data_IF_671656370769
#
_entry.id   IF_671656370769
#
_cell.length_a   1.000
_cell.length_b   1.000
_cell.length_c   1.000
_cell.angle_alpha   90.00
_cell.angle_beta   90.00
_cell.angle_gamma   90.00
#
_symmetry.space_group_name_H-M   'P 1'
#
loop_
_entity.id
_entity.type
_entity.pdbx_description
1 polymer ?
#
# COMPACT_ATOMS: atom_id res chain seq x y z
N UNK A 1 31.97 46.36 9.88
CA UNK A 1 32.46 45.16 10.42
C UNK A 1 30.60 44.25 10.00
N UNK A 2 30.49 43.67 8.66
CA UNK A 2 29.25 43.31 8.91
C UNK A 2 29.42 41.74 8.53
N UNK A 3 28.42 41.20 9.88
CA UNK A 3 28.46 39.94 9.97
C UNK A 3 27.31 39.11 9.31
N UNK A 4 27.38 38.50 8.08
CA UNK A 4 27.15 37.39 7.42
C UNK A 4 26.22 36.58 7.93
N UNK A 5 25.30 36.30 8.08
CA UNK A 5 24.41 35.08 8.91
C UNK A 5 24.42 34.56 7.74
N UNK A 6 24.62 32.88 8.10
CA UNK A 6 24.28 31.88 7.11
C UNK A 6 23.34 31.25 7.54
N UNK A 7 21.99 31.50 6.88
CA UNK A 7 20.87 30.55 7.48
C UNK A 7 21.22 29.45 6.42
N UNK A 8 21.41 27.87 7.07
CA UNK A 8 21.26 26.90 6.93
C UNK A 8 20.08 26.65 6.78
N UNK A 9 19.47 26.25 5.61
CA UNK A 9 18.37 25.54 4.89
C UNK A 9 18.14 24.19 5.01
N UNK A 10 17.90 23.52 6.75
CA UNK A 10 18.12 21.94 6.40
C UNK A 10 16.11 21.99 6.10
N UNK A 11 16.90 21.42 4.73
CA UNK A 11 16.26 20.41 3.84
C UNK A 11 15.64 19.13 4.61
N UNK A 12 15.41 19.01 5.45
CA UNK A 12 15.15 17.06 5.85
C UNK A 12 13.86 16.79 4.69
N UNK A 13 15.02 15.92 3.53
CA UNK A 13 13.67 15.17 2.64
C UNK A 13 13.48 14.08 3.65
N UNK A 14 12.54 14.03 3.84
CA UNK A 14 11.53 12.58 4.41
C UNK A 14 12.42 11.71 2.88
N UNK A 15 12.90 10.90 3.21
CA UNK A 15 13.29 9.55 2.89
C UNK A 15 11.75 8.74 3.14
N UNK A 16 11.14 8.26 2.25
CA UNK A 16 10.73 6.86 2.58
C UNK A 16 11.26 5.80 2.70
N UNK A 17 11.38 5.63 4.02
CA UNK A 17 12.27 4.17 4.20
C UNK A 17 11.53 2.71 3.47
N UNK A 18 12.03 2.57 2.69
CA UNK A 18 11.46 1.38 2.44
C UNK A 18 11.33 0.07 3.49
N UNK A 19 12.07 0.24 4.23
CA UNK A 19 11.95 -0.49 5.55
C UNK A 19 11.04 -0.85 6.39
N UNK A 20 9.92 0.15 6.61
CA UNK A 20 8.98 0.39 6.75
C UNK A 20 7.68 -0.14 6.51
N UNK A 21 7.81 -0.86 5.45
CA UNK A 21 6.77 -1.17 4.18
C UNK A 21 6.79 -2.57 4.71
N UNK A 22 7.40 -3.45 5.04
CA UNK A 22 7.53 -4.89 5.20
C UNK A 22 6.47 -5.34 6.29
N UNK A 23 5.04 -4.66 6.87
CA UNK A 23 4.24 -5.21 7.42
C UNK A 23 2.75 -5.66 6.82
N UNK A 24 2.24 -6.23 7.60
CA UNK A 24 0.65 -6.45 6.85
C UNK A 24 -0.16 -5.18 7.10
N UNK A 25 -0.81 -4.53 6.34
CA UNK A 25 -1.45 -3.77 6.04
C UNK A 25 -2.87 -3.37 5.89
N UNK A 26 -3.67 -3.16 6.55
CA UNK A 26 -5.30 -2.94 6.60
C UNK A 26 -5.65 -2.13 5.98
N UNK A 27 -6.46 -2.71 4.99
CA UNK A 27 -7.66 -1.28 3.71
C UNK A 27 -8.65 -0.76 4.52
N UNK A 28 -8.49 0.41 4.82
CA UNK A 28 -9.24 1.29 5.69
C UNK A 28 -9.70 2.52 4.79
N UNK A 29 -8.97 2.80 3.25
CA UNK A 29 -10.10 3.47 2.55
C UNK A 29 -9.88 2.85 0.96
N UNK A 30 -10.37 3.10 0.42
CA UNK A 30 -10.45 2.49 -1.24
C UNK A 30 -11.89 3.10 -1.85
N UNK A 31 -11.82 3.89 -2.98
CA UNK A 31 -13.13 4.44 -3.87
C UNK A 31 -14.19 4.62 -2.90
N UNK A 32 -15.73 3.92 -2.83
CA UNK A 32 -16.81 4.32 -2.83
C UNK A 32 -17.09 3.20 -1.39
N UNK A 33 -16.18 2.22 -1.03
CA UNK A 33 -16.32 1.01 -0.26
C UNK A 33 -16.02 1.67 1.19
N UNK A 34 -17.53 0.89 1.83
CA UNK A 34 -17.47 1.67 3.30
C UNK A 34 -16.14 1.32 4.17
N UNK A 35 -15.68 1.87 5.44
CA UNK A 35 -14.76 1.38 5.98
C UNK A 35 -14.64 0.24 6.89
N UNK A 36 -16.38 0.04 7.47
CA UNK A 36 -17.07 -1.39 7.72
C UNK A 36 -16.86 -2.09 7.26
N UNK A 37 -17.18 -2.15 5.58
CA UNK A 37 -16.92 -2.99 5.19
C UNK A 37 -15.67 -3.72 4.99
N UNK A 38 -14.53 -2.92 4.78
CA UNK A 38 -13.15 -3.47 4.87
C UNK A 38 -12.74 -3.93 5.90
N UNK A 39 -13.06 -3.77 6.99
CA UNK A 39 -12.98 -4.38 8.50
C UNK A 39 -13.68 -5.13 8.39
N UNK A 40 -14.71 -5.60 8.18
CA UNK A 40 -15.50 -6.65 8.30
C UNK A 40 -14.92 -7.80 7.66
N UNK A 41 -14.12 -7.72 6.35
CA UNK A 41 -14.07 -8.82 5.90
C UNK A 41 -12.46 -8.77 6.03
N UNK A 42 -11.86 -8.40 7.35
CA UNK A 42 -10.22 -7.79 7.09
C UNK A 42 -9.57 -8.00 5.83
N UNK A 43 -9.52 -6.50 4.94
CA UNK A 43 -9.11 -6.50 3.82
C UNK A 43 -7.93 -6.17 4.32
N UNK A 44 -6.95 -6.80 3.35
CA UNK A 44 -5.45 -6.78 3.89
C UNK A 44 -4.54 -6.53 2.83
N UNK A 45 -3.19 -6.40 2.86
CA UNK A 45 -2.61 -6.48 1.86
C UNK A 45 -0.52 -6.55 2.82
N UNK A 46 -0.04 -7.46 2.43
CA UNK A 46 0.63 -8.29 3.38
C UNK A 46 1.90 -8.14 2.61
N UNK A 47 2.61 -7.07 2.82
CA UNK A 47 4.19 -6.81 2.52
C UNK A 47 5.23 -7.02 3.36
N UNK A 48 4.85 -7.72 4.45
CA UNK A 48 5.97 -8.37 5.05
C UNK A 48 6.90 -9.55 5.36
N UNK A 49 6.91 -10.10 3.81
CA UNK A 49 8.10 -10.58 3.02
C UNK A 49 8.50 -10.30 1.83
N UNK A 50 7.99 -9.05 1.91
CA UNK A 50 8.87 -8.35 0.54
C UNK A 50 9.79 -7.88 0.73
N UNK A 51 11.03 -7.99 0.20
CA UNK A 51 11.98 -7.56 0.15
C UNK A 51 12.93 -7.10 -1.79
N UNK A 52 13.77 -6.64 -1.55
CA UNK A 52 14.14 -6.64 -3.02
C UNK A 52 14.67 -7.83 -3.34
N UNK A 53 15.18 -8.91 -2.40
CA UNK A 53 15.42 -10.13 -3.54
C UNK A 53 14.22 -11.23 -3.35
N UNK A 54 13.36 -10.64 -2.25
CA UNK A 54 12.00 -11.73 -2.86
C UNK A 54 10.77 -10.45 -2.56
N UNK A 55 10.43 -10.32 -3.51
CA UNK A 55 9.37 -9.66 -4.00
C UNK A 55 7.90 -10.26 -4.15
N UNK A 56 7.52 -10.78 -3.79
CA UNK A 56 6.19 -11.59 -3.79
C UNK A 56 5.68 -10.44 -2.04
N UNK A 57 4.11 -10.81 -2.40
CA UNK A 57 3.02 -10.21 -1.88
C UNK A 57 1.93 -10.93 -1.44
N UNK A 58 0.93 -10.69 -0.72
CA UNK A 58 -0.53 -11.34 -0.52
C UNK A 58 -1.12 -10.85 -0.26
N UNK A 59 -2.48 -10.77 -0.57
CA UNK A 59 -3.51 -9.78 -0.07
C UNK A 59 -4.95 -10.90 0.10
N UNK A 60 -5.81 -9.83 0.63
CA UNK A 60 -7.13 -10.63 0.75
C UNK A 60 -8.22 -9.62 1.32
N UNK A 61 -8.98 -9.79 0.12
CA UNK A 61 -9.90 -8.77 0.66
C UNK A 61 -11.76 -9.23 1.40
N UNK A 62 -11.35 -10.47 1.83
CA UNK A 62 -12.61 -11.13 2.14
C UNK A 62 -13.29 -12.38 1.62
N UNK A 63 -12.69 -12.68 0.59
CA UNK A 63 -12.69 -14.05 -0.17
C UNK A 63 -11.33 -14.66 -0.59
N UNK A 64 -11.29 -14.45 -1.73
CA UNK A 64 -9.96 -15.16 -2.43
C UNK A 64 -8.57 -14.71 -2.09
N UNK A 65 -8.03 -15.71 -1.59
CA UNK A 65 -6.17 -15.20 -1.77
C UNK A 65 -5.68 -14.95 -2.78
N UNK A 66 -5.45 -13.35 -2.62
CA UNK A 66 -4.38 -13.17 -4.17
C UNK A 66 -2.63 -12.95 -3.88
N UNK A 67 -1.98 -12.77 -4.82
CA UNK A 67 -0.39 -13.47 -4.46
C UNK A 67 0.34 -12.41 -6.07
N UNK A 68 1.10 -11.73 -5.76
CA UNK A 68 2.29 -11.38 -6.92
C UNK A 68 3.79 -11.02 -6.70
N UNK A 69 3.97 -9.62 -7.08
CA UNK A 69 5.21 -9.43 -6.73
C UNK A 69 5.54 -7.74 -6.87
N UNK A 70 5.77 -7.07 -5.92
CA UNK A 70 5.69 -5.31 -5.81
C UNK A 70 7.50 -5.29 -5.72
N UNK A 71 7.81 -4.30 -6.49
CA UNK A 71 8.78 -3.55 -6.60
C UNK A 71 8.72 -2.00 -5.71
N UNK A 72 9.48 -1.93 -4.79
CA UNK A 72 9.50 -0.44 -3.84
C UNK A 72 11.00 0.27 -4.20
N UNK A 73 10.83 1.12 -4.62
CA UNK A 73 12.14 1.77 -4.75
C UNK A 73 12.34 2.99 -3.68
N UNK A 74 13.07 3.77 -3.51
CA UNK A 74 13.56 4.42 -2.50
C UNK A 74 12.85 5.59 -2.76
N UNK A 75 12.67 6.44 -3.73
CA UNK A 75 12.07 6.92 -4.47
C UNK A 75 10.59 7.62 -4.39
N UNK A 76 10.34 6.72 -3.67
CA UNK A 76 8.63 6.53 -3.15
C UNK A 76 7.69 5.70 -4.71
N UNK A 77 8.57 5.47 -5.50
CA UNK A 77 7.61 4.41 -6.61
C UNK A 77 7.69 2.96 -6.24
N UNK A 78 6.67 2.80 -6.93
CA UNK A 78 6.14 1.14 -7.20
C UNK A 78 5.86 0.43 -8.11
N UNK A 79 5.82 -1.03 -8.14
CA UNK A 79 5.67 -1.54 -9.44
C UNK A 79 4.63 -3.10 -8.82
N UNK A 80 3.38 -3.49 -8.81
CA UNK A 80 3.12 -4.29 -8.81
C UNK A 80 2.26 -4.62 -10.09
N UNK A 81 3.45 -6.09 -9.90
CA UNK A 81 2.34 -7.36 -10.87
C UNK A 81 1.07 -7.81 -11.02
N UNK A 82 0.72 -8.22 -12.13
CA UNK A 82 -0.89 -8.75 -12.38
C UNK A 82 -0.77 -9.65 -11.07
N UNK A 83 -1.64 -9.98 -10.37
CA UNK A 83 -2.12 -10.88 -9.44
C UNK A 83 -2.92 -12.42 -10.03
N UNK A 84 -2.13 -13.56 -9.29
CA UNK A 84 -2.99 -14.47 -9.10
C UNK A 84 -3.97 -14.81 -8.07
N UNK A 85 -4.82 -15.47 -8.27
CA UNK A 85 -5.73 -15.55 -7.11
C UNK A 85 -6.59 -17.24 -6.80
N UNK A 86 -6.81 -17.69 -6.20
CA UNK A 86 -8.01 -18.58 -5.69
C UNK A 86 -9.07 -18.36 -6.59
N UNK A 87 -9.71 -19.27 -6.68
CA UNK A 87 -11.14 -19.10 -7.37
C UNK A 87 -12.29 -19.67 -6.95
N UNK A 88 -12.49 -19.16 -5.85
CA UNK A 88 -13.57 -19.19 -4.93
C UNK A 88 -14.42 -18.22 -5.02
N UNK A 89 -16.21 -18.59 -5.39
CA UNK A 89 -17.03 -17.76 -5.49
C UNK A 89 -17.52 -17.56 -3.72
N UNK A 90 -17.86 -16.13 -3.71
CA UNK A 90 -17.89 -15.52 -2.58
C UNK A 90 -19.47 -14.50 -2.97
N UNK A 91 -20.71 -15.25 -2.29
CA UNK A 91 -22.09 -14.22 -2.68
C UNK A 91 -21.95 -13.30 -1.71
N UNK A 92 -20.98 -12.45 -1.13
CA UNK A 92 -20.88 -11.06 -0.57
C UNK A 92 -19.58 -10.94 -0.89
N UNK A 93 -19.22 -9.30 -1.46
CA UNK A 93 -17.97 -8.65 -1.49
C UNK A 93 -16.97 -8.90 -2.55
N UNK A 94 -17.57 -9.59 -3.96
CA UNK A 94 -16.55 -9.92 -4.75
C UNK A 94 -16.63 -8.39 -5.17
N UNK A 95 -16.95 -7.33 -4.99
CA UNK A 95 -16.72 -5.91 -5.44
C UNK A 95 -15.70 -5.50 -5.65
N UNK A 96 -15.24 -5.33 -4.22
CA UNK A 96 -13.89 -5.25 -3.45
C UNK A 96 -12.87 -5.59 -4.20
N UNK A 97 -12.45 -6.97 -4.41
CA UNK A 97 -11.70 -7.78 -4.48
C UNK A 97 -11.50 -7.63 -6.01
N UNK A 98 -12.52 -7.46 -6.50
CA UNK A 98 -12.64 -7.16 -8.42
C UNK A 98 -12.00 -5.85 -8.40
N UNK A 99 -11.93 -4.93 -8.11
CA UNK A 99 -12.04 -3.30 -7.63
C UNK A 99 -10.19 -3.53 -7.68
N UNK A 100 -10.12 -4.43 -6.70
CA UNK A 100 -8.31 -4.39 -5.73
C UNK A 100 -7.79 -5.19 -7.13
N UNK A 101 -7.69 -5.71 -7.44
CA UNK A 101 -7.28 -6.88 -8.55
C UNK A 101 -6.92 -5.74 -9.35
N UNK A 102 -7.83 -5.20 -10.17
CA UNK A 102 -7.87 -4.32 -11.63
C UNK A 102 -7.15 -3.10 -10.90
N UNK A 103 -7.08 -2.67 -9.86
CA UNK A 103 -6.33 -1.57 -9.47
C UNK A 103 -4.75 -1.46 -9.16
N UNK A 104 -4.45 -2.51 -8.41
CA UNK A 104 -3.64 -2.40 -7.29
C UNK A 104 -2.19 -2.43 -8.66
N UNK A 105 -2.45 -3.00 -10.03
CA UNK A 105 -1.41 -3.37 -10.60
C UNK A 105 -1.34 -2.19 -11.59
N UNK A 106 -2.04 -0.70 -11.35
CA UNK A 106 -2.11 0.60 -11.82
C UNK A 106 -1.47 1.57 -10.85
N UNK A 107 -1.12 1.21 -9.71
CA UNK A 107 -0.66 1.82 -8.30
C UNK A 107 0.85 2.15 -8.90
N UNK A 108 1.37 3.45 -9.02
CA UNK A 108 2.81 3.56 -9.19
C UNK A 108 3.43 4.82 -7.88
N UNK A 109 2.89 4.73 -7.34
CA UNK A 109 3.95 5.88 -6.14
C UNK A 109 2.89 5.17 -4.73
N UNK A 110 3.95 5.18 -3.57
CA UNK A 110 4.06 4.44 -2.06
C UNK A 110 4.31 6.00 -0.92
N UNK A 111 3.88 5.49 0.19
CA UNK A 111 4.04 6.87 0.99
C UNK A 111 3.76 5.89 2.32
N UNK A 112 4.88 5.71 3.18
CA UNK A 112 4.50 5.34 4.57
C UNK A 112 4.82 6.87 5.55
N UNK A 113 4.10 6.87 6.19
CA UNK A 113 4.27 7.96 7.40
C UNK A 113 3.40 7.19 8.96
N UNK A 114 4.37 7.04 9.42
CA UNK A 114 4.74 6.25 10.46
C UNK A 114 4.01 4.36 10.43
N UNK A 115 2.41 4.65 11.19
CA UNK A 115 1.65 3.03 10.74
C UNK A 115 0.47 3.32 9.42
N UNK A 116 0.76 4.50 8.82
CA UNK A 116 -0.06 4.61 7.80
C UNK A 116 0.70 4.49 5.88
N UNK A 117 0.19 3.55 5.35
CA UNK A 117 0.65 3.48 3.92
C UNK A 117 -0.53 4.26 2.92
N UNK A 118 0.12 5.13 1.73
CA UNK A 118 -1.12 5.76 1.19
C UNK A 118 -0.14 4.46 -0.54
N UNK A 119 -0.91 4.56 -1.44
CA UNK A 119 -0.89 3.95 -2.61
C UNK A 119 -1.71 4.58 -3.40
N UNK A 120 -0.70 5.51 -4.74
CA UNK A 120 -1.27 6.38 -5.56
C UNK A 120 -0.94 5.82 -6.54
N UNK A 121 -1.43 6.66 -7.82
CA UNK A 121 -1.15 6.77 -8.81
C UNK A 121 -1.39 8.57 -9.45
N UNK A 122 -0.91 9.05 -10.90
CA UNK A 122 -1.37 10.10 -11.47
C UNK A 122 -2.76 10.44 -11.65
N UNK A 123 -3.91 9.26 -11.54
CA UNK A 123 -5.13 9.27 -12.15
C UNK A 123 -5.84 9.63 -10.47
N UNK A 124 -5.33 9.88 -9.79
CA UNK A 124 -6.01 9.95 -8.65
C UNK A 124 -6.37 9.11 -7.75
N UNK A 125 -6.17 7.85 -8.26
CA UNK A 125 -6.77 6.86 -7.28
C UNK A 125 -5.91 6.56 -6.29
N UNK A 126 -6.21 6.69 -4.93
CA UNK A 126 -5.59 6.20 -3.87
C UNK A 126 -6.46 5.01 -2.65
N UNK A 127 -5.45 4.28 -2.05
CA UNK A 127 -5.83 3.62 -1.47
C UNK A 127 -5.15 3.76 -0.05
N UNK A 128 -5.56 3.85 1.29
CA UNK A 128 -5.08 3.81 2.54
C UNK A 128 -5.13 2.80 3.30
N UNK A 129 -4.22 2.89 3.89
CA UNK A 129 -3.70 1.18 4.95
C UNK A 129 -3.80 1.92 5.96
N UNK A 130 -3.95 1.07 7.33
CA UNK A 130 -3.17 1.19 8.47
C UNK A 130 -2.37 0.01 8.72
N UNK A 131 -1.01 -0.18 9.96
CA UNK A 131 -0.51 -1.23 9.81
C UNK A 131 -1.11 -2.43 11.00
N UNK A 132 -1.54 -3.40 10.64
CA UNK A 132 -2.13 -4.25 11.88
C UNK A 132 -1.66 -4.39 12.90
N UNK A 133 -0.25 -4.18 13.21
CA UNK A 133 -0.03 -4.33 14.61
C UNK A 133 -0.25 -3.10 15.21
N UNK A 134 -0.57 -2.21 14.71
CA UNK A 134 -0.49 -0.76 15.31
C UNK A 134 -2.29 -0.88 16.37
N UNK A 135 -1.99 -0.88 17.64
CA UNK A 135 -3.15 -0.56 18.05
C UNK A 135 -3.47 0.83 18.51
#
# INVERSE_FOLDING_TARGET
MVTASLFLMNCSSQTTNSTNIKREWMLVEFQDFSKDLMIKNKAKLDLSKTTNSDKRFSANMGCNGMFGQATFKANGTVAFSKMGSTMMFCSENMNLETEFVKILPAITMYKVEGHRLTLSNKNGVILKFVAADWD
#
